data_IF_304662373707
#
_entry.id   IF_304662373707
#
_cell.length_a   1.000
_cell.length_b   1.000
_cell.length_c   1.000
_cell.angle_alpha   90.00
_cell.angle_beta   90.00
_cell.angle_gamma   90.00
#
_symmetry.space_group_name_H-M   'P 1'
#
loop_
_entity.id
_entity.type
_entity.pdbx_description
1 polymer ?
#
# COMPACT_ATOMS: atom_id res chain seq x y z
N UNK A 1 23.69 -1.23 -16.75
CA UNK A 1 23.44 -1.23 -15.36
C UNK A 1 24.36 -2.20 -14.74
N UNK A 2 25.03 -2.60 -14.23
CA UNK A 2 25.87 -3.87 -13.86
C UNK A 2 24.94 -4.27 -12.33
N UNK A 3 25.16 -5.30 -12.22
CA UNK A 3 24.12 -6.17 -10.80
C UNK A 3 24.63 -5.29 -9.59
N UNK A 4 25.59 -5.81 -9.24
CA UNK A 4 26.16 -5.00 -8.12
C UNK A 4 26.00 -3.24 -7.97
N UNK A 5 25.65 -2.61 -8.94
CA UNK A 5 24.66 -1.12 -9.15
C UNK A 5 23.56 -1.28 -9.24
N UNK A 6 22.77 -2.37 -9.63
CA UNK A 6 21.19 -2.36 -9.47
C UNK A 6 20.74 -2.79 -7.93
N UNK A 7 22.09 -3.67 -7.28
CA UNK A 7 21.38 -3.67 -5.79
C UNK A 7 21.55 -3.26 -4.61
N UNK A 8 23.07 -2.11 -5.11
CA UNK A 8 22.84 -0.38 -4.41
C UNK A 8 22.33 0.37 -4.88
N UNK A 9 21.81 0.24 -5.49
CA UNK A 9 20.40 1.73 -5.89
C UNK A 9 19.17 1.35 -5.57
N UNK A 10 18.86 0.09 -5.28
CA UNK A 10 17.48 -0.87 -4.92
C UNK A 10 17.36 -0.81 -3.42
N UNK A 11 19.05 -0.42 -2.65
CA UNK A 11 19.33 -0.80 -1.43
C UNK A 11 18.01 0.00 -0.52
N UNK A 12 17.15 -1.01 0.48
CA UNK A 12 16.41 -0.27 1.42
C UNK A 12 17.53 -0.37 2.82
N UNK A 13 17.51 0.46 3.40
CA UNK A 13 17.68 1.01 5.71
C UNK A 13 17.13 -0.96 5.90
N UNK A 14 17.74 -1.30 7.19
CA UNK A 14 17.34 -2.29 7.74
C UNK A 14 16.35 -2.54 8.38
N UNK A 15 15.82 -1.00 9.00
CA UNK A 15 14.66 -0.86 9.93
C UNK A 15 14.17 0.46 9.35
N UNK A 16 12.66 0.56 9.84
CA UNK A 16 12.15 2.12 9.30
C UNK A 16 12.43 3.14 9.95
N UNK A 17 11.85 4.28 9.40
CA UNK A 17 12.60 4.76 9.92
C UNK A 17 11.62 6.15 11.19
N UNK A 18 10.26 6.29 10.62
CA UNK A 18 8.95 6.43 11.31
C UNK A 18 8.90 6.14 12.61
N UNK A 19 9.40 6.90 13.71
CA UNK A 19 8.49 6.96 15.17
C UNK A 19 7.37 6.24 15.44
N UNK A 20 7.31 5.24 16.19
CA UNK A 20 5.96 4.71 16.77
C UNK A 20 5.33 3.80 15.15
N UNK A 21 5.90 3.34 14.63
CA UNK A 21 5.56 2.94 13.24
C UNK A 21 5.61 1.45 13.82
N UNK A 22 4.36 1.00 13.90
CA UNK A 22 4.15 -0.98 14.57
C UNK A 22 2.95 -1.58 13.38
N UNK A 23 2.95 -2.70 14.00
CA UNK A 23 2.10 -4.15 12.98
C UNK A 23 0.43 -3.32 13.71
N UNK A 24 -0.78 -2.76 13.41
CA UNK A 24 -2.09 -3.08 13.27
C UNK A 24 -2.51 -4.28 14.12
N UNK A 25 -3.37 -3.96 15.28
CA UNK A 25 -4.03 -4.64 16.21
C UNK A 25 -5.51 -4.66 15.76
N UNK A 26 -6.21 -5.68 16.61
CA UNK A 26 -7.79 -5.75 16.40
C UNK A 26 -8.14 -4.55 17.54
N UNK A 27 -7.40 -4.44 18.38
CA UNK A 27 -8.01 -2.84 19.19
C UNK A 27 -8.18 -1.37 18.57
N UNK A 28 -7.50 -1.70 17.10
CA UNK A 28 -7.07 -0.46 16.51
C UNK A 28 -7.85 -0.18 15.23
N UNK A 29 -8.86 -1.17 15.01
CA UNK A 29 -10.00 -1.17 14.03
C UNK A 29 -10.81 0.20 13.48
N UNK A 30 -11.26 0.44 15.12
CA UNK A 30 -11.98 1.59 15.10
C UNK A 30 -11.09 3.45 14.87
N UNK A 31 -9.81 3.15 15.17
CA UNK A 31 -9.13 4.22 14.70
C UNK A 31 -8.67 4.23 13.23
N UNK A 32 -8.38 3.32 13.06
CA UNK A 32 -8.85 2.80 11.23
C UNK A 32 -9.39 3.07 10.53
N UNK A 33 -10.82 3.07 10.91
CA UNK A 33 -12.14 2.79 10.07
C UNK A 33 -12.10 4.74 10.32
N UNK A 34 -11.90 5.59 11.56
CA UNK A 34 -11.64 6.49 11.13
C UNK A 34 -11.20 7.63 10.25
N UNK A 35 -9.92 7.10 10.26
CA UNK A 35 -8.52 7.52 9.11
C UNK A 35 -9.53 7.20 7.91
N UNK A 36 -9.52 5.76 7.56
CA UNK A 36 -9.49 5.27 6.19
C UNK A 36 -10.74 6.55 5.18
N UNK A 37 -12.17 6.13 6.37
CA UNK A 37 -13.03 7.00 5.95
C UNK A 37 -13.26 8.28 5.60
N UNK A 38 -12.40 8.58 6.30
CA UNK A 38 -12.48 10.70 6.41
C UNK A 38 -11.32 10.34 4.40
N UNK A 39 -10.24 9.71 4.79
CA UNK A 39 -9.56 9.50 3.58
C UNK A 39 -10.21 9.81 2.69
N UNK A 40 -10.86 8.71 1.84
CA UNK A 40 -11.89 7.76 1.20
C UNK A 40 -12.65 9.01 0.56
N UNK A 41 -13.09 9.79 2.01
CA UNK A 41 -14.49 10.97 0.85
C UNK A 41 -14.08 11.78 0.31
N UNK A 42 -12.66 11.51 0.19
CA UNK A 42 -12.20 12.71 -0.86
C UNK A 42 -12.40 12.88 -2.31
N UNK A 43 -12.35 11.01 -2.74
CA UNK A 43 -12.02 10.82 -3.47
C UNK A 43 -13.76 10.57 -4.18
N UNK A 44 -13.98 10.42 -5.79
CA UNK A 44 -15.11 10.65 -6.43
C UNK A 44 -15.70 9.32 -6.28
N UNK A 45 -14.97 8.05 -6.31
CA UNK A 45 -14.91 6.56 -5.96
C UNK A 45 -14.10 6.31 -5.52
N UNK A 46 -14.96 5.40 -4.42
CA UNK A 46 -14.39 4.82 -3.25
C UNK A 46 -15.10 3.80 -2.62
N UNK A 47 -14.57 2.90 -1.81
CA UNK A 47 -15.71 2.08 -1.01
C UNK A 47 -15.86 3.05 0.36
N UNK A 48 -17.51 2.25 0.98
CA UNK A 48 -17.52 3.29 2.41
C UNK A 48 -17.03 2.61 3.29
N UNK A 49 -16.57 2.22 3.81
CA UNK A 49 -15.57 1.14 5.13
C UNK A 49 -16.65 1.70 6.29
N UNK A 50 -17.07 0.84 7.02
CA UNK A 50 -17.31 0.38 7.89
C UNK A 50 -15.96 -0.55 8.83
N UNK A 51 -16.12 -0.45 10.12
CA UNK A 51 -15.34 -1.39 11.25
C UNK A 51 -14.97 -3.00 10.54
N UNK A 52 -16.42 -3.34 10.17
CA UNK A 52 -16.38 -5.14 9.91
C UNK A 52 -15.08 -5.06 8.55
N UNK A 53 -15.48 -4.06 7.87
CA UNK A 53 -15.08 -4.31 6.48
C UNK A 53 -13.64 -3.74 6.73
N UNK A 54 -12.98 -2.86 7.63
CA UNK A 54 -11.88 -3.20 8.07
C UNK A 54 -11.13 -4.44 8.87
N UNK A 55 -11.66 -4.53 9.78
CA UNK A 55 -11.29 -5.98 10.39
C UNK A 55 -11.07 -7.09 9.39
N UNK A 56 -12.45 -7.08 8.51
CA UNK A 56 -11.95 -8.02 7.15
C UNK A 56 -10.83 -8.32 6.34
N UNK A 57 -10.62 -7.00 5.56
CA UNK A 57 -9.54 -6.56 4.66
C UNK A 57 -8.13 -5.82 5.27
N UNK A 58 -8.32 -5.38 6.56
CA UNK A 58 -6.88 -4.62 6.33
C UNK A 58 -6.63 -5.30 7.97
N UNK A 59 -6.99 -5.94 8.75
CA UNK A 59 -6.28 -6.17 10.15
C UNK A 59 -5.20 -7.74 9.28
N UNK A 60 -4.27 -7.09 9.93
CA UNK A 60 -3.18 -8.42 9.74
C UNK A 60 -3.58 -10.02 9.28
N UNK A 61 -3.39 -10.67 7.86
CA UNK A 61 -3.36 -11.90 7.98
C UNK A 61 -1.70 -11.93 7.20
N UNK A 62 -1.39 -13.30 7.51
CA UNK A 62 -0.42 -13.89 6.84
C UNK A 62 -0.38 -14.68 6.11
N UNK A 63 0.74 -14.26 5.25
CA UNK A 63 0.71 -14.46 3.86
C UNK A 63 -0.50 -14.03 2.85
N UNK A 64 -1.27 -12.60 3.51
CA UNK A 64 -2.13 -12.23 2.78
C UNK A 64 -2.48 -10.77 3.03
N UNK A 65 -2.44 -10.31 3.98
CA UNK A 65 -2.57 -8.69 4.13
C UNK A 65 -1.49 -8.30 5.28
N UNK A 66 -1.01 -7.49 4.77
CA UNK A 66 -0.29 -6.78 5.92
C UNK A 66 -0.26 -5.13 6.34
N UNK A 67 -1.11 -4.83 7.33
CA UNK A 67 -0.99 -3.38 7.53
C UNK A 67 -0.36 -2.88 8.88
N UNK A 68 -0.08 -1.93 8.77
CA UNK A 68 0.75 -0.95 9.98
C UNK A 68 0.81 0.43 9.77
N UNK A 69 0.63 0.68 11.12
CA UNK A 69 0.73 2.33 11.60
C UNK A 69 1.25 2.99 12.97
N UNK A 70 1.14 4.43 12.09
CA UNK A 70 2.29 5.24 13.24
C UNK A 70 1.18 5.55 14.47
N UNK A 71 1.45 5.05 15.15
CA UNK A 71 1.46 5.60 16.88
C UNK A 71 2.09 7.41 17.34
N UNK A 72 1.75 8.08 17.65
CA UNK A 72 2.41 9.27 17.95
C UNK A 72 2.60 9.14 19.44
N UNK A 73 4.28 9.24 19.70
CA UNK A 73 4.77 9.18 20.68
C UNK A 73 4.09 9.91 22.15
N UNK A 74 3.89 10.79 21.75
CA UNK A 74 3.60 12.03 22.91
C UNK A 74 2.19 11.89 22.99
N UNK A 75 1.16 11.42 21.75
CA UNK A 75 -0.63 11.21 22.23
C UNK A 75 -0.95 9.73 22.52
N UNK A 76 -0.23 8.91 22.02
CA UNK A 76 -0.64 7.69 21.77
C UNK A 76 -1.76 7.45 20.85
N UNK A 77 -1.98 8.19 19.89
CA UNK A 77 -3.42 8.24 18.97
C UNK A 77 -2.63 7.95 17.48
N UNK A 78 -3.35 7.06 16.70
CA UNK A 78 -2.91 6.78 15.51
C UNK A 78 -3.30 8.11 14.34
N UNK A 79 -2.13 7.95 13.78
CA UNK A 79 -1.92 9.33 12.81
C UNK A 79 -2.12 8.79 11.47
N UNK A 80 -1.55 7.78 11.34
CA UNK A 80 -1.03 7.19 9.91
C UNK A 80 -1.46 5.79 9.86
N UNK A 81 -1.55 5.10 8.28
CA UNK A 81 -1.60 4.03 8.05
C UNK A 81 -1.47 3.47 6.93
N UNK A 82 -0.62 2.55 6.46
CA UNK A 82 -0.25 1.85 5.32
C UNK A 82 -0.62 0.25 5.51
N UNK A 83 -0.86 -0.38 3.92
CA UNK A 83 -1.20 -2.21 3.99
C UNK A 83 -0.39 -1.87 2.43
N UNK A 84 -0.20 -3.84 2.63
CA UNK A 84 -0.04 -4.03 1.37
C UNK A 84 -0.69 -5.65 0.97
N UNK A 85 -1.27 -6.15 0.30
CA UNK A 85 -1.55 -7.82 0.05
C UNK A 85 -0.56 -8.70 -0.18
N UNK A 86 -0.73 -9.53 -0.13
CA UNK A 86 0.59 -10.56 -0.55
C UNK A 86 -0.47 -11.39 -2.11
N UNK A 87 0.38 -11.32 -3.44
CA UNK A 87 -0.40 -12.12 -4.34
C UNK A 87 0.93 -12.73 -4.85
N UNK A 88 1.42 -13.74 -4.91
CA UNK A 88 2.30 -14.31 -5.64
C UNK A 88 2.36 -15.00 -7.02
N UNK A 89 3.33 -14.84 -7.61
CA UNK A 89 2.67 -15.43 -9.24
C UNK A 89 3.94 -16.70 -9.28
N UNK A 90 3.00 -17.50 -10.01
CA UNK A 90 4.60 -18.57 -11.04
C UNK A 90 4.86 -17.99 -11.74
N UNK A 91 6.48 -18.70 -11.24
CA UNK A 91 7.62 -18.37 -12.89
C UNK A 91 7.47 -19.21 -13.71
N UNK A 92 7.09 -18.72 -15.06
CA UNK A 92 7.01 -19.89 -16.09
C UNK A 92 8.82 -20.06 -16.68
N UNK A 93 9.37 -21.41 -16.51
CA UNK A 93 10.51 -21.84 -17.43
C UNK A 93 11.55 -21.28 -16.94
N UNK A 94 11.96 -20.90 -15.49
CA UNK A 94 12.65 -20.44 -14.85
C UNK A 94 13.27 -21.71 -13.89
N UNK A 95 14.53 -22.14 -14.13
CA UNK A 95 15.39 -23.50 -13.33
C UNK A 95 15.70 -23.35 -11.94
N UNK A 96 15.78 -22.14 -11.43
CA UNK A 96 16.09 -21.64 -10.25
C UNK A 96 15.10 -21.17 -8.64
N UNK A 97 14.08 -20.45 -9.61
CA UNK A 97 12.81 -19.89 -9.05
C UNK A 97 11.59 -20.34 -9.59
N UNK A 98 10.92 -21.30 -8.91
CA UNK A 98 9.58 -21.13 -9.34
C UNK A 98 7.99 -20.31 -8.43
N UNK A 99 8.17 -19.19 -8.12
CA UNK A 99 7.56 -17.90 -7.09
C UNK A 99 8.16 -17.09 -7.41
N UNK A 100 6.93 -16.01 -7.51
CA UNK A 100 8.26 -14.06 -7.43
C UNK A 100 6.95 -14.28 -6.64
N UNK A 101 7.57 -13.72 -5.40
CA UNK A 101 6.53 -13.13 -4.19
C UNK A 101 6.42 -11.73 -4.44
N UNK A 102 5.29 -11.46 -4.88
CA UNK A 102 4.81 -9.75 -5.10
C UNK A 102 3.82 -9.43 -3.71
N UNK A 103 4.21 -8.22 -3.32
CA UNK A 103 3.69 -7.27 -2.64
C UNK A 103 2.88 -6.17 -3.11
N UNK A 104 1.28 -6.02 -3.30
CA UNK A 104 0.73 -4.83 -3.77
C UNK A 104 0.06 -3.96 -2.73
N UNK A 105 0.57 -2.80 -3.15
CA UNK A 105 0.09 -1.69 -1.95
C UNK A 105 -1.65 -1.58 -2.37
N UNK A 106 -2.18 -1.51 -1.05
CA UNK A 106 -3.54 -1.15 -0.98
C UNK A 106 -4.08 -0.05 -0.60
N UNK A 107 -4.01 0.16 0.81
CA UNK A 107 -4.38 1.48 1.05
C UNK A 107 -3.66 2.37 2.15
N UNK A 108 -3.26 3.24 1.65
CA UNK A 108 -2.10 4.29 2.59
C UNK A 108 -2.92 5.61 3.38
N UNK A 109 -3.08 5.69 4.02
CA UNK A 109 -3.39 7.13 4.33
C UNK A 109 -2.24 7.95 5.32
N UNK A 110 -1.76 9.23 5.03
CA UNK A 110 -0.70 10.15 5.53
C UNK A 110 -1.55 11.70 5.98
N UNK A 111 -1.31 11.73 7.80
CA UNK A 111 -1.97 13.18 8.33
C UNK A 111 -0.52 13.44 8.87
N UNK A 112 0.22 12.84 9.67
CA UNK A 112 1.30 13.26 10.04
C UNK A 112 2.41 13.09 9.60
N UNK A 113 2.88 11.69 8.67
CA UNK A 113 4.29 11.81 8.33
C UNK A 113 3.81 11.68 6.98
N UNK A 114 5.15 12.43 6.31
CA UNK A 114 5.26 12.33 5.14
C UNK A 114 4.59 11.40 4.12
N UNK A 115 4.11 11.15 3.23
CA UNK A 115 3.27 9.68 2.18
C UNK A 115 4.72 9.61 1.73
N UNK A 116 5.92 9.92 1.21
CA UNK A 116 6.85 9.39 0.82
C UNK A 116 8.26 8.91 1.75
N UNK A 117 8.06 9.17 3.19
CA UNK A 117 8.13 8.16 4.35
C UNK A 117 7.53 7.52 4.35
N UNK A 118 6.19 8.07 4.82
CA UNK A 118 5.72 6.29 5.16
C UNK A 118 5.52 4.86 4.49
N UNK A 119 5.68 5.16 3.12
CA UNK A 119 5.62 4.22 1.92
C UNK A 119 7.10 3.81 1.96
N UNK A 120 8.30 4.17 2.26
CA UNK A 120 9.57 4.02 2.41
C UNK A 120 9.51 2.92 3.10
N UNK A 121 9.01 3.30 4.55
CA UNK A 121 8.85 2.39 5.56
C UNK A 121 8.17 0.69 5.16
N UNK A 122 6.62 1.06 4.46
CA UNK A 122 6.33 -0.26 3.60
C UNK A 122 7.45 -1.08 3.21
N UNK A 123 8.04 -0.12 2.23
CA UNK A 123 8.82 -0.74 1.40
C UNK A 123 9.55 -1.72 2.08
N UNK A 124 10.50 -0.86 3.34
CA UNK A 124 11.46 -1.64 4.38
C UNK A 124 10.79 -2.90 5.30
N UNK A 125 9.45 -2.91 5.64
CA UNK A 125 8.79 -4.16 6.31
C UNK A 125 8.20 -4.79 5.01
N UNK A 126 8.17 -4.92 4.15
CA UNK A 126 8.06 -5.82 2.89
C UNK A 126 9.12 -6.25 2.37
N UNK A 127 10.24 -6.17 2.64
CA UNK A 127 11.97 -6.15 2.38
C UNK A 127 12.17 -7.59 3.18
N UNK A 128 12.09 -7.24 4.36
CA UNK A 128 11.99 -7.82 5.90
C UNK A 128 10.71 -8.76 6.30
N UNK A 129 10.34 -9.09 4.99
CA UNK A 129 9.95 -10.02 4.89
C UNK A 129 10.10 -10.91 3.18
N UNK A 130 10.85 -10.89 3.09
CA UNK A 130 11.15 -11.80 1.55
C UNK A 130 10.58 -11.13 0.57
N UNK A 131 9.47 -10.57 0.14
CA UNK A 131 8.89 -9.69 -1.26
C UNK A 131 10.11 -9.17 -2.01
N UNK A 132 9.68 -9.79 -3.28
CA UNK A 132 10.80 -9.85 -4.30
C UNK A 132 10.58 -8.52 -5.16
N UNK A 133 9.12 -7.80 -5.20
CA UNK A 133 8.66 -6.98 -5.45
C UNK A 133 7.93 -5.94 -4.55
N UNK A 134 7.87 -4.60 -5.07
CA UNK A 134 6.72 -3.89 -4.79
C UNK A 134 5.73 -2.92 -5.73
N UNK A 135 4.58 -3.93 -5.85
CA UNK A 135 3.60 -3.07 -6.85
C UNK A 135 2.84 -2.08 -6.40
N UNK A 136 2.25 -0.99 -6.78
CA UNK A 136 1.53 0.17 -6.43
C UNK A 136 1.04 0.32 -7.95
N UNK A 137 -0.28 1.03 -8.08
CA UNK A 137 -1.11 1.76 -8.80
C UNK A 137 -1.10 3.11 -8.88
N UNK A 138 -1.26 3.61 -9.85
CA UNK A 138 -1.02 5.63 -9.99
C UNK A 138 -2.70 6.12 -9.38
N UNK A 139 -3.65 5.14 -8.66
CA UNK A 139 -4.56 5.77 -8.48
C UNK A 139 -4.12 6.62 -6.86
N UNK A 140 -5.21 7.18 -6.31
CA UNK A 140 -5.38 7.65 -5.18
C UNK A 140 -4.39 9.27 -5.37
N UNK A 141 -3.53 9.32 -4.26
CA UNK A 141 -2.40 10.12 -4.47
C UNK A 141 -0.89 9.07 -4.44
N UNK A 142 -1.18 8.10 -4.99
CA UNK A 142 0.24 7.21 -4.64
C UNK A 142 0.97 8.11 -5.69
N UNK A 143 1.21 8.60 -7.43
CA UNK A 143 2.24 9.17 -7.85
C UNK A 143 2.69 9.89 -6.90
N UNK A 144 2.78 10.70 -6.08
CA UNK A 144 3.52 11.44 -5.61
C UNK A 144 4.90 10.86 -4.92
N UNK A 145 4.60 9.36 -4.29
CA UNK A 145 6.02 8.31 -4.19
C UNK A 145 6.47 7.97 -5.09
N UNK A 146 6.25 7.49 -6.47
CA UNK A 146 6.39 6.58 -6.62
C UNK A 146 7.80 7.10 -7.81
N UNK A 147 7.72 8.15 -8.42
CA UNK A 147 9.22 8.52 -8.83
C UNK A 147 11.13 8.32 -8.17
N UNK A 148 9.86 9.08 -6.81
CA UNK A 148 10.89 9.71 -5.76
C UNK A 148 11.89 8.17 -4.98
N UNK A 149 10.30 6.76 -5.03
CA UNK A 149 10.59 5.43 -4.45
C UNK A 149 11.24 4.88 -5.46
N UNK A 150 11.68 4.84 -6.44
CA UNK A 150 12.11 4.40 -7.82
C UNK A 150 11.34 3.19 -8.62
N UNK A 151 9.74 3.63 -8.46
CA UNK A 151 8.83 2.75 -9.01
C UNK A 151 9.04 3.11 -10.47
N UNK A 152 8.68 1.75 -11.16
CA UNK A 152 9.17 2.14 -13.18
C UNK A 152 7.39 1.83 -13.23
N UNK A 153 7.19 2.04 -13.93
CA UNK A 153 5.97 2.06 -14.93
C UNK A 153 6.35 0.36 -15.60
N UNK A 154 4.58 -0.19 -15.38
CA UNK A 154 4.69 -1.61 -16.28
C UNK A 154 3.97 -1.61 -17.49
N UNK A 155 3.95 -2.76 -17.53
CA UNK A 155 3.56 -2.75 -19.35
C UNK A 155 1.80 -3.14 -18.83
N UNK A 156 1.33 -3.40 -18.17
CA UNK A 156 -0.13 -3.17 -17.81
C UNK A 156 -0.91 -2.36 -17.67
N UNK A 157 -1.93 -2.15 -18.21
CA UNK A 157 -3.40 -1.32 -17.60
C UNK A 157 -4.36 -1.76 -16.65
N UNK A 158 -4.44 -1.11 -15.87
CA UNK A 158 -6.06 -1.74 -14.95
C UNK A 158 -6.90 -0.36 -15.39
N UNK A 159 -8.16 -0.94 -15.79
CA UNK A 159 -9.37 -0.41 -16.65
C UNK A 159 -10.36 -0.68 -15.40
N UNK A 160 -11.24 0.69 -15.02
CA UNK A 160 -12.33 0.45 -14.01
C UNK A 160 -13.38 0.41 -14.77
N UNK A 161 -14.59 -0.05 -14.40
CA UNK A 161 -15.94 0.18 -15.37
C UNK A 161 -16.46 0.15 -14.36
N UNK A 162 -18.01 0.53 -14.52
CA UNK A 162 -19.07 0.78 -13.75
C UNK A 162 -20.27 -0.14 -14.40
N UNK A 163 -21.18 -0.83 -13.41
CA UNK A 163 -22.16 -1.90 -14.30
C UNK A 163 -23.25 -0.94 -14.50
N UNK A 164 -24.33 -0.86 -15.62
CA UNK A 164 -25.43 0.19 -14.38
C UNK A 164 -25.10 1.81 -14.50
N UNK A 165 -24.86 2.14 -14.40
CA UNK A 165 -23.54 3.37 -13.76
C UNK A 165 -23.17 4.52 -14.90
N UNK A 166 -23.86 5.53 -14.72
CA UNK A 166 -23.04 7.04 -15.77
C UNK A 166 -22.25 7.98 -14.52
N UNK A 167 -21.23 7.65 -15.60
CA UNK A 167 -20.45 8.88 -14.45
C UNK A 167 -20.62 10.46 -15.76
N UNK A 168 -20.38 11.47 -14.77
CA UNK A 168 -20.80 12.36 -15.64
C UNK A 168 -19.18 13.11 -16.68
N UNK A 169 -18.37 12.87 -16.08
CA UNK A 169 -16.85 12.83 -17.02
C UNK A 169 -16.39 11.97 -16.77
N UNK A 170 -15.20 11.47 -17.25
CA UNK A 170 -14.26 10.80 -17.43
C UNK A 170 -12.93 11.09 -16.07
N UNK A 171 -12.73 9.59 -15.05
CA UNK A 171 -12.32 9.98 -13.91
C UNK A 171 -10.82 9.60 -13.89
N UNK A 172 -9.89 11.12 -13.40
CA UNK A 172 -8.03 10.63 -13.17
C UNK A 172 -8.19 9.51 -11.91
N UNK A 173 -6.99 8.65 -12.29
CA UNK A 173 -6.69 7.80 -11.24
C UNK A 173 -6.86 8.13 -9.74
N UNK A 174 -6.32 9.90 -9.71
CA UNK A 174 -6.29 9.86 -8.61
C UNK A 174 -7.48 10.68 -7.69
N UNK A 175 -8.73 10.71 -8.82
CA UNK A 175 -9.97 10.74 -8.16
C UNK A 175 -10.16 9.46 -8.06
N UNK A 176 -10.03 8.25 -7.82
CA UNK A 176 -10.37 7.11 -7.55
C UNK A 176 -9.50 6.62 -6.20
N UNK A 177 -10.45 6.12 -5.11
CA UNK A 177 -10.12 5.66 -4.14
C UNK A 177 -10.66 4.06 -3.75
N UNK A 178 -10.26 3.50 -5.01
CA UNK A 178 -11.01 2.12 -5.11
C UNK A 178 -9.41 1.22 -5.68
N UNK A 179 -9.15 -0.07 -4.60
CA UNK A 179 -8.30 -1.09 -5.21
C UNK A 179 -8.79 -2.32 -5.32
N UNK A 180 -8.96 -2.95 -6.91
CA UNK A 180 -9.35 -4.14 -6.76
C UNK A 180 -8.54 -5.20 -6.67
N UNK A 181 -8.75 -6.33 -5.78
CA UNK A 181 -8.04 -7.62 -5.72
C UNK A 181 -7.76 -8.64 -6.87
#
# INVERSE_FOLDING_TARGET
MTMSRTIKLYKLPESTVTPGFRKMEIHDVPAVTRLIRNYLSFFVVAPDFDENDVEHWLLPRENVVDSYLVESPETREVTDFCSFYTLPSTILGNQNYSVLKAAYSFYNVSTATPLLQLMNDALIVAKQKDFDVFNALDVMQNETFLKELKFGPGDGKLHYYLYNYRIKQELKPSELGLVLL
#
